data_IF_946229497241
#
_entry.id   IF_946229497241
#
_cell.length_a   1.000
_cell.length_b   1.000
_cell.length_c   1.000
_cell.angle_alpha   90.00
_cell.angle_beta   90.00
_cell.angle_gamma   90.00
#
_symmetry.space_group_name_H-M   'P 1'
#
loop_
_entity.id
_entity.type
_entity.pdbx_description
1 polymer ?
#
# COMPACT_ATOMS: atom_id res chain seq x y z
N UNK A 1 8.11 -62.76 -41.64
CA UNK A 1 7.70 -61.85 -41.20
C UNK A 1 8.63 -61.06 -39.94
N UNK A 2 9.26 -60.37 -40.32
CA UNK A 2 10.10 -59.86 -39.01
C UNK A 2 8.78 -59.12 -38.12
N UNK A 3 8.62 -59.39 -37.29
CA UNK A 3 8.40 -58.30 -35.55
C UNK A 3 9.74 -57.00 -35.68
N UNK A 4 8.69 -56.12 -35.81
CA UNK A 4 9.60 -54.65 -35.39
C UNK A 4 8.70 -54.26 -33.97
N UNK A 5 9.90 -54.58 -33.02
CA UNK A 5 9.62 -54.08 -31.74
C UNK A 5 9.67 -52.79 -31.82
N UNK A 6 8.45 -52.22 -31.06
CA UNK A 6 8.68 -50.76 -30.99
C UNK A 6 9.35 -50.76 -29.51
N UNK A 7 10.25 -49.66 -29.60
CA UNK A 7 11.02 -49.70 -28.26
C UNK A 7 9.84 -48.46 -27.36
N UNK A 8 9.62 -49.37 -26.61
CA UNK A 8 9.36 -48.14 -25.68
C UNK A 8 10.11 -47.23 -24.80
N UNK A 9 10.20 -45.80 -25.33
CA UNK A 9 10.77 -44.94 -24.54
C UNK A 9 10.34 -44.75 -23.63
N UNK A 10 11.75 -45.74 -21.89
CA UNK A 10 11.23 -45.24 -20.96
C UNK A 10 11.34 -43.61 -21.16
N UNK A 11 10.82 -43.04 -20.41
CA UNK A 11 10.51 -41.32 -20.04
C UNK A 11 11.56 -42.01 -18.83
N UNK A 12 12.31 -41.41 -17.97
CA UNK A 12 13.09 -41.38 -16.90
C UNK A 12 12.20 -40.82 -15.95
N UNK A 13 11.80 -40.90 -14.53
CA UNK A 13 11.24 -40.33 -14.41
C UNK A 13 11.66 -38.97 -13.71
N UNK A 14 10.71 -37.93 -14.14
CA UNK A 14 11.09 -36.52 -13.68
C UNK A 14 10.99 -36.45 -12.04
N UNK A 15 12.20 -36.70 -11.40
CA UNK A 15 12.43 -36.40 -9.78
C UNK A 15 12.09 -34.39 -9.84
N UNK A 16 11.23 -34.90 -8.24
CA UNK A 16 10.48 -33.10 -7.47
C UNK A 16 12.32 -33.08 -7.36
N UNK A 17 12.01 -31.37 -7.37
CA UNK A 17 13.19 -30.59 -6.57
C UNK A 17 12.96 -29.38 -6.18
N UNK A 18 13.48 -29.05 -4.78
CA UNK A 18 13.62 -27.78 -4.67
C UNK A 18 14.32 -26.83 -5.45
N UNK A 19 13.24 -25.83 -5.84
CA UNK A 19 14.20 -25.07 -6.85
C UNK A 19 14.04 -23.35 -6.09
N UNK A 20 15.07 -22.54 -6.57
CA UNK A 20 14.88 -21.32 -5.67
C UNK A 20 15.12 -20.62 -7.56
N UNK A 21 14.11 -19.16 -7.01
CA UNK A 21 13.59 -18.13 -7.75
C UNK A 21 13.76 -16.79 -7.28
N UNK A 22 14.66 -15.90 -8.14
CA UNK A 22 14.33 -14.28 -7.99
C UNK A 22 13.08 -13.85 -8.64
N UNK A 23 12.60 -13.41 -8.41
CA UNK A 23 11.40 -12.09 -9.18
C UNK A 23 12.09 -11.07 -9.53
N UNK A 24 11.97 -11.61 -10.91
CA UNK A 24 12.17 -9.97 -12.34
C UNK A 24 11.11 -8.88 -12.21
N UNK A 25 11.82 -7.98 -12.75
CA UNK A 25 11.11 -6.78 -13.05
C UNK A 25 9.57 -7.09 -13.74
N UNK A 26 9.49 -7.66 -14.43
CA UNK A 26 8.28 -8.39 -15.91
C UNK A 26 7.46 -9.35 -15.04
N UNK A 27 7.84 -9.81 -13.97
CA UNK A 27 6.82 -11.03 -13.20
C UNK A 27 5.50 -9.97 -12.58
N UNK A 28 4.53 -10.69 -12.03
CA UNK A 28 3.45 -10.02 -11.39
C UNK A 28 3.96 -10.97 -9.71
N UNK A 29 3.99 -10.25 -8.52
CA UNK A 29 4.34 -10.98 -7.25
C UNK A 29 3.45 -9.60 -6.30
N UNK A 30 2.94 -10.40 -5.32
CA UNK A 30 2.33 -9.71 -4.25
C UNK A 30 2.10 -10.60 -3.16
N UNK A 31 2.58 -9.89 -1.84
CA UNK A 31 2.41 -10.69 -0.58
C UNK A 31 0.35 -10.51 -0.31
N UNK A 32 0.03 -11.22 0.91
CA UNK A 32 -0.89 -10.39 1.49
C UNK A 32 -0.61 -9.48 2.21
N UNK A 33 0.73 -8.97 2.78
CA UNK A 33 0.88 -7.92 3.66
C UNK A 33 1.19 -7.12 2.56
N UNK A 34 1.87 -6.74 1.70
CA UNK A 34 1.67 -6.12 0.64
C UNK A 34 0.36 -5.46 0.24
N UNK A 35 -0.77 -6.45 -0.14
CA UNK A 35 -2.12 -6.37 -0.29
C UNK A 35 -2.74 -5.11 0.62
N UNK A 36 -2.19 -5.19 2.17
CA UNK A 36 -2.58 -4.21 2.88
C UNK A 36 -2.76 -2.93 2.55
N UNK A 37 -1.48 -2.98 1.98
CA UNK A 37 -1.16 -1.19 1.64
C UNK A 37 -1.71 -1.08 0.01
N UNK A 38 -1.70 -1.98 -0.92
CA UNK A 38 -1.80 -1.89 -2.06
C UNK A 38 -3.44 -1.17 -2.29
N UNK A 39 -4.34 -2.09 -1.82
CA UNK A 39 -5.68 -2.16 -1.18
C UNK A 39 -6.29 -0.63 -0.66
N UNK A 40 -5.50 -0.14 0.21
CA UNK A 40 -5.67 1.32 0.64
C UNK A 40 -5.30 2.13 -0.39
N UNK A 41 -4.68 2.29 -1.28
CA UNK A 41 -3.77 2.97 -2.44
C UNK A 41 -2.82 3.62 -1.59
N UNK A 42 -2.04 2.80 -0.16
CA UNK A 42 -0.93 3.65 0.20
C UNK A 42 0.57 3.26 -0.35
N UNK A 43 1.15 4.05 -1.17
CA UNK A 43 2.65 3.46 -1.65
C UNK A 43 3.45 4.36 -0.58
N UNK A 44 3.69 5.67 -0.92
CA UNK A 44 4.45 6.27 -0.17
C UNK A 44 4.19 8.02 0.14
N UNK A 45 4.63 8.59 0.73
CA UNK A 45 4.24 10.20 0.79
C UNK A 45 4.83 10.90 -1.06
N UNK A 46 4.00 12.26 -0.60
CA UNK A 46 2.23 12.37 -0.23
C UNK A 46 1.36 11.33 -0.08
N UNK A 47 0.35 11.26 0.10
CA UNK A 47 -0.68 10.51 0.26
C UNK A 47 -1.67 11.67 -0.65
N UNK A 48 -2.40 11.02 -1.85
CA UNK A 48 -3.05 11.50 -2.69
C UNK A 48 -4.16 9.99 -3.21
N UNK A 49 -5.46 10.84 -2.95
CA UNK A 49 -6.09 9.64 -3.31
C UNK A 49 -7.54 10.53 -3.51
N UNK A 50 -8.12 10.12 -4.52
CA UNK A 50 -9.98 10.43 -5.79
C UNK A 50 -10.53 9.15 -5.63
N UNK A 51 -11.66 8.82 -5.31
CA UNK A 51 -12.61 8.01 -5.64
C UNK A 51 -13.42 7.60 -7.63
N UNK A 52 -12.84 9.27 -7.98
CA UNK A 52 -13.17 9.27 -9.63
C UNK A 52 -11.65 9.20 -10.13
N UNK A 53 -12.14 9.19 -11.84
CA UNK A 53 -10.69 9.21 -12.21
C UNK A 53 -10.31 10.34 -12.10
N UNK A 54 -8.89 9.98 -12.67
CA UNK A 54 -7.65 10.97 -12.81
C UNK A 54 -7.67 11.75 -13.36
N UNK A 55 -8.12 11.24 -14.63
CA UNK A 55 -7.88 12.56 -15.92
C UNK A 55 -9.56 13.27 -15.89
N UNK A 56 -9.70 13.16 -14.91
CA UNK A 56 -11.02 14.37 -14.22
C UNK A 56 -10.15 15.91 -14.04
N UNK A 57 -9.92 16.77 -14.24
CA UNK A 57 -9.52 18.17 -13.72
C UNK A 57 -11.14 18.95 -13.74
N UNK A 58 -10.70 19.51 -12.36
CA UNK A 58 -11.87 20.83 -12.34
C UNK A 58 -11.70 22.12 -14.21
N UNK A 59 -12.83 22.32 -13.80
CA UNK A 59 -13.36 22.91 -15.14
C UNK A 59 -13.04 24.97 -14.61
N UNK A 60 -12.95 24.89 -13.31
CA UNK A 60 -12.78 26.11 -12.39
C UNK A 60 -12.59 25.94 -10.90
N UNK A 61 -11.84 26.56 -10.55
CA UNK A 61 -11.87 26.72 -8.91
C UNK A 61 -12.58 27.93 -8.47
N UNK A 62 -13.54 27.96 -7.89
CA UNK A 62 -14.09 29.31 -6.87
C UNK A 62 -13.95 29.23 -5.24
N UNK A 63 -12.83 30.04 -4.85
CA UNK A 63 -12.64 30.99 -3.50
C UNK A 63 -13.17 31.51 -2.54
N UNK A 64 -13.85 30.69 -1.96
CA UNK A 64 -14.89 31.20 -1.13
C UNK A 64 -14.24 32.04 0.08
N UNK A 65 -13.07 31.61 0.37
CA UNK A 65 -12.47 32.48 1.00
C UNK A 65 -11.38 31.45 2.41
N UNK A 66 -10.96 32.71 3.27
CA UNK A 66 -10.48 32.13 4.87
C UNK A 66 -11.29 32.17 5.57
N UNK A 67 -11.98 30.35 6.27
CA UNK A 67 -13.01 30.34 6.91
C UNK A 67 -13.15 29.93 7.76
N UNK A 68 -14.24 29.63 9.03
CA UNK A 68 -13.83 28.80 9.99
C UNK A 68 -14.79 27.65 10.09
N UNK A 69 -14.39 26.45 10.03
CA UNK A 69 -15.04 25.20 9.67
C UNK A 69 -15.19 24.12 11.17
N UNK A 70 -16.45 24.27 11.21
CA UNK A 70 -17.17 22.81 12.29
C UNK A 70 -17.29 21.66 11.80
N UNK A 71 -15.96 20.73 12.12
CA UNK A 71 -16.24 19.01 11.62
C UNK A 71 -16.99 18.28 13.22
N UNK A 72 -17.75 18.91 13.64
CA UNK A 72 -18.40 18.44 15.07
C UNK A 72 -17.88 18.21 15.91
N UNK A 73 -16.15 17.42 15.48
CA UNK A 73 -15.72 16.84 16.56
C UNK A 73 -14.32 17.71 16.65
N UNK A 74 -14.18 19.16 15.73
CA UNK A 74 -13.39 19.94 16.10
C UNK A 74 -13.75 21.15 15.26
N UNK A 75 -13.57 22.41 15.49
CA UNK A 75 -13.58 23.56 15.00
C UNK A 75 -12.13 23.89 14.05
N UNK A 76 -11.74 24.34 13.15
CA UNK A 76 -10.82 24.21 12.73
C UNK A 76 -10.99 26.30 12.03
N UNK A 77 -9.95 26.37 12.46
CA UNK A 77 -9.80 28.31 11.77
C UNK A 77 -8.81 28.81 10.66
N UNK A 78 -9.42 29.73 10.24
CA UNK A 78 -8.84 29.91 8.58
C UNK A 78 -8.60 28.42 8.03
N UNK A 79 -9.87 27.75 7.95
CA UNK A 79 -9.68 27.17 6.64
C UNK A 79 -9.81 27.56 5.07
N UNK A 80 -8.81 27.52 4.23
CA UNK A 80 -9.15 28.40 2.88
C UNK A 80 -10.40 27.05 2.17
N UNK A 81 -11.52 27.22 1.71
CA UNK A 81 -12.57 26.87 0.96
C UNK A 81 -12.31 27.22 -0.08
N UNK A 82 -13.20 26.73 -0.67
CA UNK A 82 -12.84 26.47 -2.73
C UNK A 82 -14.42 25.78 -3.11
N UNK A 83 -15.01 26.10 -4.44
CA UNK A 83 -15.70 24.84 -4.81
C UNK A 83 -14.94 24.76 -6.11
N UNK A 84 -14.98 23.62 -6.43
CA UNK A 84 -14.36 22.80 -7.83
C UNK A 84 -15.49 22.72 -8.59
N UNK A 85 -15.33 23.29 -9.68
CA UNK A 85 -16.04 23.03 -10.91
C UNK A 85 -15.94 21.46 -11.51
N UNK A 86 -16.31 20.30 -11.87
CA UNK A 86 -15.78 19.36 -12.68
C UNK A 86 -17.36 19.43 -13.98
N UNK A 87 -16.95 18.98 -14.90
CA UNK A 87 -18.21 18.80 -15.82
C UNK A 87 -19.36 18.34 -15.47
N UNK A 88 -19.66 17.12 -14.33
CA UNK A 88 -20.61 16.44 -14.07
C UNK A 88 -20.99 16.72 -12.60
N UNK A 89 -20.27 17.41 -11.69
CA UNK A 89 -20.10 17.42 -10.37
C UNK A 89 -19.45 18.31 -9.64
N UNK A 90 -19.18 18.85 -8.62
CA UNK A 90 -18.92 19.63 -7.86
C UNK A 90 -18.21 18.82 -6.55
N UNK A 91 -17.13 19.85 -6.41
CA UNK A 91 -16.30 19.02 -4.39
C UNK A 91 -16.22 20.30 -3.61
N UNK A 92 -16.60 20.67 -2.91
CA UNK A 92 -16.24 21.65 -1.48
C UNK A 92 -14.85 21.37 -1.14
N UNK A 93 -14.08 21.88 -1.41
CA UNK A 93 -12.39 21.94 -0.87
C UNK A 93 -12.19 22.60 0.32
N UNK A 94 -11.50 21.92 1.35
CA UNK A 94 -11.80 22.72 2.71
C UNK A 94 -10.17 22.40 2.80
N UNK A 95 -9.05 23.21 2.86
CA UNK A 95 -7.78 23.13 2.74
C UNK A 95 -7.01 23.88 4.19
N UNK A 96 -6.43 23.29 4.30
CA UNK A 96 -4.99 23.75 5.79
C UNK A 96 -3.59 23.55 4.44
N UNK A 97 -2.46 24.19 5.51
CA UNK A 97 -1.41 23.97 4.97
C UNK A 97 -0.57 22.58 4.61
N UNK A 98 -1.07 21.59 5.68
CA UNK A 98 -0.50 20.52 5.51
C UNK A 98 -1.59 19.61 5.43
N UNK A 99 -2.78 19.40 4.65
CA UNK A 99 -3.29 18.88 3.74
C UNK A 99 -4.93 19.73 3.73
N UNK A 100 -5.46 18.67 2.50
CA UNK A 100 -6.41 19.24 1.97
C UNK A 100 -7.52 18.31 1.30
N UNK A 101 -8.92 18.41 1.95
CA UNK A 101 -9.98 17.40 1.48
C UNK A 101 -11.18 17.81 1.02
N UNK A 102 -11.49 17.48 -0.41
CA UNK A 102 -12.93 17.85 -0.71
C UNK A 102 -13.71 16.83 -1.52
N UNK A 103 -15.26 16.72 -1.05
CA UNK A 103 -15.97 16.42 -0.92
C UNK A 103 -17.28 16.80 -1.49
N UNK A 104 -18.01 16.10 -2.72
CA UNK A 104 -19.35 16.68 -2.83
C UNK A 104 -20.37 16.72 -1.97
N UNK A 105 -21.54 17.20 -2.12
CA UNK A 105 -22.69 17.46 -1.54
C UNK A 105 -23.66 15.85 -1.34
N UNK A 106 -23.17 14.93 -2.02
CA UNK A 106 -24.07 13.92 -2.58
C UNK A 106 -23.48 12.32 -1.84
N UNK A 107 -22.06 12.77 -0.95
CA UNK A 107 -21.54 11.67 0.05
C UNK A 107 -21.30 10.95 -0.88
N UNK A 108 -20.94 11.03 -2.46
CA UNK A 108 -20.07 9.87 -2.91
C UNK A 108 -18.80 10.38 -3.49
N UNK A 109 -18.30 11.37 -4.02
CA UNK A 109 -17.32 11.76 -4.35
C UNK A 109 -16.69 12.54 -3.43
N UNK A 110 -15.23 12.10 -3.50
CA UNK A 110 -14.12 13.04 -2.75
C UNK A 110 -12.85 13.08 -3.09
N UNK A 111 -11.94 13.73 -2.85
CA UNK A 111 -10.62 13.65 -2.69
C UNK A 111 -9.31 14.28 -1.44
N UNK A 112 -8.62 13.66 -1.29
CA UNK A 112 -7.71 14.39 -0.61
C UNK A 112 -6.37 14.02 -1.09
N UNK A 113 -5.36 15.06 0.13
CA UNK A 113 -3.88 14.90 0.21
C UNK A 113 -3.43 15.41 1.43
N UNK A 114 -2.75 14.61 1.86
CA UNK A 114 -1.49 15.19 2.72
C UNK A 114 -0.46 15.64 2.39
N UNK A 115 0.06 16.76 2.19
CA UNK A 115 1.23 16.96 2.03
C UNK A 115 2.58 16.31 2.24
N UNK A 116 3.70 16.26 1.82
CA UNK A 116 5.36 15.82 2.12
C UNK A 116 5.37 17.12 3.02
N UNK A 117 6.65 16.35 3.78
CA UNK A 117 7.08 17.37 5.17
C UNK A 117 6.63 18.08 6.25
N UNK A 118 5.46 17.20 6.21
CA UNK A 118 4.95 17.24 7.62
C UNK A 118 5.52 16.36 9.00
N UNK A 119 5.92 17.20 9.76
CA UNK A 119 6.18 16.32 11.17
C UNK A 119 5.47 15.15 12.01
N UNK A 120 6.14 14.43 12.73
CA UNK A 120 5.03 13.00 12.96
C UNK A 120 3.79 13.70 14.10
N UNK A 121 4.10 14.56 15.15
CA UNK A 121 3.32 15.22 15.99
C UNK A 121 2.02 15.60 15.25
N UNK A 122 2.72 16.41 14.29
CA UNK A 122 1.36 17.55 13.49
C UNK A 122 0.88 16.24 12.83
N UNK A 123 1.49 15.12 11.60
CA UNK A 123 0.71 13.87 11.26
C UNK A 123 0.11 12.75 11.70
N UNK A 124 0.33 13.25 13.09
CA UNK A 124 -0.47 12.16 13.87
C UNK A 124 -2.05 12.92 14.24
N UNK A 125 -1.85 14.03 14.83
CA UNK A 125 -3.30 14.95 14.62
C UNK A 125 -3.57 14.67 13.19
N UNK A 126 -3.41 15.02 11.87
CA UNK A 126 -3.70 14.85 10.97
C UNK A 126 -4.66 13.66 10.85
N UNK A 127 -3.91 12.35 11.17
CA UNK A 127 -4.79 10.88 10.97
C UNK A 127 -5.41 10.97 12.06
N UNK A 128 -5.33 11.67 12.88
CA UNK A 128 -6.23 11.58 13.51
C UNK A 128 -8.11 12.24 13.30
N UNK A 129 -7.80 13.01 12.80
CA UNK A 129 -8.60 14.32 11.98
C UNK A 129 -9.43 13.32 11.11
N UNK A 130 -8.29 12.89 10.03
CA UNK A 130 -9.12 11.99 8.56
C UNK A 130 -9.42 10.45 9.04
N UNK A 131 -9.39 10.52 10.30
CA UNK A 131 -9.96 8.74 10.68
C UNK A 131 -11.39 9.16 11.23
N UNK A 132 -11.56 10.69 12.08
CA UNK A 132 -12.65 10.84 12.76
C UNK A 132 -13.93 11.49 11.49
N UNK A 133 -13.23 12.41 10.91
CA UNK A 133 -13.88 13.11 9.46
C UNK A 133 -14.54 11.95 8.85
N UNK A 134 -14.10 10.88 8.41
CA UNK A 134 -14.07 9.80 7.36
C UNK A 134 -15.26 8.64 8.12
N UNK A 135 -14.69 8.76 9.75
CA UNK A 135 -15.98 7.94 10.84
C UNK A 135 -17.47 7.88 10.39
N UNK A 136 -17.86 9.41 10.67
CA UNK A 136 -19.24 10.19 10.33
C UNK A 136 -18.84 11.53 10.86
N UNK A 137 -19.03 12.60 10.18
CA UNK A 137 -19.16 14.29 10.59
C UNK A 137 -20.14 14.48 9.97
N UNK A 138 -20.57 15.95 10.74
CA UNK A 138 -21.25 17.30 10.28
C UNK A 138 -20.30 18.12 9.99
N UNK A 139 -20.07 18.76 8.71
CA UNK A 139 -18.90 19.72 8.33
C UNK A 139 -20.42 20.91 8.24
N UNK A 140 -19.83 22.21 9.30
CA UNK A 140 -21.21 23.39 9.47
C UNK A 140 -19.68 24.55 9.42
N UNK A 141 -19.89 25.46 8.12
CA UNK A 141 -19.50 26.89 8.31
C UNK A 141 -20.54 27.78 7.49
N UNK A 142 -19.88 29.26 7.49
CA UNK A 142 -20.50 30.04 7.26
C UNK A 142 -19.99 31.44 6.16
N UNK A 143 -20.70 31.32 4.94
CA UNK A 143 -19.97 32.23 4.23
C UNK A 143 -21.57 33.98 4.10
N UNK A 144 -20.59 34.98 4.55
CA UNK A 144 -21.71 36.00 4.57
C UNK A 144 -22.65 35.54 5.74
N UNK A 145 -24.13 35.60 5.24
CA UNK A 145 -25.34 35.13 5.70
C UNK A 145 -25.55 33.77 5.26
N UNK A 146 -25.35 32.98 4.55
CA UNK A 146 -25.08 31.80 3.98
C UNK A 146 -24.61 31.03 4.82
N UNK A 147 -25.56 29.85 5.70
CA UNK A 147 -24.88 28.82 6.71
C UNK A 147 -24.93 27.17 5.68
N UNK A 148 -23.95 26.44 5.57
CA UNK A 148 -23.82 25.64 4.57
C UNK A 148 -23.68 23.90 6.22
N UNK A 149 -24.22 23.27 5.74
CA UNK A 149 -24.53 21.92 6.49
C UNK A 149 -24.39 20.68 5.97
N UNK A 150 -23.36 20.22 5.66
CA UNK A 150 -23.06 18.61 4.95
C UNK A 150 -23.15 17.26 5.79
N UNK A 151 -23.06 16.23 5.67
CA UNK A 151 -23.01 15.39 6.32
C UNK A 151 -21.95 14.71 5.58
N UNK A 152 -21.09 13.86 5.79
CA UNK A 152 -19.96 12.65 4.96
C UNK A 152 -19.39 11.37 5.96
N UNK A 153 -19.52 10.32 5.72
CA UNK A 153 -18.81 9.09 6.14
C UNK A 153 -18.30 7.87 4.54
N UNK A 154 -16.87 7.63 5.31
CA UNK A 154 -16.62 6.38 4.31
C UNK A 154 -15.77 5.48 5.80
N UNK A 155 -16.33 4.10 5.58
CA UNK A 155 -15.58 3.30 6.38
C UNK A 155 -14.09 2.75 5.77
N UNK A 156 -14.34 2.81 4.59
CA UNK A 156 -12.93 1.66 3.78
C UNK A 156 -11.80 3.50 4.37
N UNK A 157 -12.14 4.60 4.14
CA UNK A 157 -11.12 5.38 5.00
C UNK A 157 -11.10 5.57 6.03
N UNK A 158 -12.40 5.29 6.80
CA UNK A 158 -12.17 5.51 8.30
C UNK A 158 -10.76 4.34 8.25
N UNK A 159 -11.05 3.39 8.01
CA UNK A 159 -9.90 1.97 8.80
C UNK A 159 -8.47 2.36 8.06
N UNK A 160 -8.17 2.74 6.72
CA UNK A 160 -6.77 3.50 6.64
C UNK A 160 -5.89 4.34 7.26
N UNK A 161 -6.99 5.26 7.77
CA UNK A 161 -6.68 6.40 8.76
C UNK A 161 -6.35 5.81 10.23
N UNK A 162 -7.02 4.63 10.63
CA UNK A 162 -6.89 3.99 11.92
C UNK A 162 -5.52 3.07 11.68
N UNK A 163 -5.64 2.59 10.41
CA UNK A 163 -3.79 1.61 10.05
C UNK A 163 -2.92 2.80 9.52
N UNK A 164 -2.55 3.93 9.63
CA UNK A 164 -1.82 5.33 9.49
C UNK A 164 -1.31 5.85 10.60
N UNK A 165 -2.38 5.33 11.46
CA UNK A 165 -2.16 6.17 12.40
C UNK A 165 -1.01 4.77 13.43
N UNK A 166 -1.52 3.74 13.20
CA UNK A 166 -0.63 2.52 14.01
C UNK A 166 0.22 2.78 13.25
N UNK A 167 0.63 2.33 11.77
CA UNK A 167 2.08 2.66 11.38
C UNK A 167 2.79 3.78 11.93
N UNK A 168 2.24 4.86 11.76
CA UNK A 168 3.34 5.96 12.13
C UNK A 168 3.95 5.57 13.54
N UNK A 169 3.54 5.14 14.55
CA UNK A 169 3.49 4.48 15.74
C UNK A 169 5.28 3.63 15.83
N UNK A 170 4.64 2.46 14.77
CA UNK A 170 5.56 1.27 14.38
C UNK A 170 6.61 2.21 13.17
N UNK A 171 6.23 3.12 12.96
CA UNK A 171 7.78 3.62 12.27
C UNK A 171 8.71 4.24 13.40
N UNK A 172 8.15 5.26 14.25
CA UNK A 172 8.20 5.84 15.50
C UNK A 172 9.35 4.83 15.92
N UNK A 173 8.91 4.04 16.65
CA UNK A 173 9.76 3.13 17.12
C UNK A 173 11.00 3.16 16.13
N UNK A 174 10.64 2.13 15.24
CA UNK A 174 11.54 1.42 14.41
C UNK A 174 13.02 2.40 14.04
N UNK A 175 12.74 4.12 13.71
CA UNK A 175 13.69 4.96 14.31
C UNK A 175 14.45 5.20 15.14
N UNK A 176 13.65 4.81 16.48
CA UNK A 176 14.32 5.38 17.51
C UNK A 176 15.46 3.78 17.45
N UNK A 177 15.23 2.88 17.37
CA UNK A 177 15.43 1.36 17.55
C UNK A 177 16.61 1.43 16.90
N UNK A 178 16.27 2.03 15.49
CA UNK A 178 17.71 1.69 14.48
C UNK A 178 18.61 2.71 15.10
N UNK A 179 18.31 3.61 15.70
CA UNK A 179 19.10 5.44 15.70
C UNK A 179 18.85 6.10 14.67
N UNK A 180 17.68 6.26 13.93
CA UNK A 180 18.10 6.78 12.08
C UNK A 180 17.64 8.22 12.43
N UNK A 181 17.81 8.97 13.43
CA UNK A 181 16.66 10.29 14.07
C UNK A 181 16.74 11.09 12.97
N UNK A 182 17.86 11.30 12.44
CA UNK A 182 18.25 11.92 10.72
C UNK A 182 16.51 11.61 10.24
N UNK A 183 16.10 10.93 10.04
CA UNK A 183 14.37 10.70 9.40
C UNK A 183 13.95 10.09 10.28
N UNK A 184 13.65 11.00 11.20
CA UNK A 184 12.35 10.98 12.30
C UNK A 184 11.15 10.87 11.87
N UNK A 185 11.35 11.80 10.81
CA UNK A 185 9.91 12.32 10.26
C UNK A 185 9.12 10.89 8.81
N UNK A 186 8.33 10.61 8.55
CA UNK A 186 7.47 9.39 8.18
C UNK A 186 7.53 9.96 6.68
N UNK A 187 6.90 11.48 6.50
CA UNK A 187 6.50 11.86 5.36
C UNK A 187 8.22 12.23 4.58
N UNK A 188 9.04 12.18 5.20
CA UNK A 188 10.61 12.25 4.45
C UNK A 188 11.05 10.78 3.62
N UNK A 189 10.39 9.39 3.96
CA UNK A 189 11.08 8.55 4.29
C UNK A 189 10.91 8.37 2.24
N UNK A 190 11.82 7.91 1.84
CA UNK A 190 12.46 7.95 0.21
C UNK A 190 11.64 6.00 0.14
N UNK A 191 11.44 5.37 1.44
CA UNK A 191 10.65 3.92 1.12
C UNK A 191 9.18 3.75 0.90
N UNK A 192 8.63 3.04 0.63
CA UNK A 192 7.30 2.43 0.50
C UNK A 192 6.77 2.32 1.99
N UNK A 193 5.67 2.42 2.25
CA UNK A 193 5.11 2.02 3.66
C UNK A 193 4.83 0.60 3.36
N UNK A 194 5.38 -0.13 2.64
CA UNK A 194 5.49 -1.80 2.34
C UNK A 194 6.78 -2.09 2.95
N UNK A 195 8.03 -1.08 2.46
CA UNK A 195 9.18 -1.82 2.77
C UNK A 195 9.53 -1.31 3.93
N UNK A 196 9.38 0.12 4.39
CA UNK A 196 9.32 0.14 5.89
C UNK A 196 8.43 -0.61 6.79
N UNK A 197 7.52 -1.50 6.79
CA UNK A 197 6.86 -2.41 7.00
C UNK A 197 7.60 -3.33 7.23
N UNK A 198 8.48 -3.71 5.97
CA UNK A 198 9.23 -5.33 6.17
C UNK A 198 10.42 -4.78 7.14
N UNK A 199 11.12 -3.22 6.70
CA UNK A 199 12.43 -3.39 7.95
C UNK A 199 11.68 -3.41 8.89
N UNK A 200 10.81 -3.35 9.72
CA UNK A 200 10.48 -3.25 11.15
C UNK A 200 10.08 -4.51 11.32
N UNK A 201 9.51 -5.37 10.22
CA UNK A 201 9.33 -6.83 10.83
C UNK A 201 10.86 -7.22 10.72
N UNK A 202 11.56 -7.22 10.27
CA UNK A 202 12.82 -7.93 9.88
C UNK A 202 13.54 -8.04 11.14
N UNK A 203 13.69 -7.49 12.24
CA UNK A 203 13.64 -7.28 13.69
C UNK A 203 13.53 -8.46 14.07
N UNK A 204 12.54 -9.60 13.65
CA UNK A 204 11.62 -10.80 13.99
C UNK A 204 13.10 -11.89 13.00
N UNK A 205 12.85 -13.18 14.28
CA UNK A 205 13.32 -13.82 13.45
C UNK A 205 12.26 -15.01 13.17
N UNK A 206 10.96 -14.84 13.36
CA UNK A 206 9.81 -15.51 13.33
C UNK A 206 9.50 -15.39 11.79
N UNK A 207 8.94 -16.98 11.36
CA UNK A 207 8.13 -16.94 10.04
C UNK A 207 6.86 -16.89 10.05
N UNK A 208 6.52 -16.43 8.70
CA UNK A 208 4.88 -15.49 8.63
C UNK A 208 4.51 -16.44 7.93
N UNK A 209 3.08 -17.28 8.25
CA UNK A 209 2.54 -18.17 7.37
C UNK A 209 1.27 -17.05 6.72
N UNK A 210 1.66 -16.57 5.50
CA UNK A 210 0.57 -15.64 4.48
C UNK A 210 0.38 -16.64 3.41
N UNK A 211 -0.08 -15.89 2.41
CA UNK A 211 -0.81 -16.15 1.14
C UNK A 211 0.16 -14.86 0.03
N UNK A 212 0.46 -15.68 -1.11
CA UNK A 212 0.76 -15.33 -2.33
C UNK A 212 0.05 -15.32 -3.48
N UNK A 213 -0.12 -14.18 -4.36
CA UNK A 213 -0.59 -13.92 -6.01
C UNK A 213 0.95 -13.94 -6.45
N UNK A 214 1.23 -14.49 -7.54
CA UNK A 214 2.16 -14.63 -8.56
C UNK A 214 1.90 -15.16 -10.06
N UNK A 215 2.57 -14.29 -11.03
CA UNK A 215 2.79 -15.07 -11.98
C UNK A 215 4.04 -14.78 -13.03
N UNK A 216 5.03 -15.72 -12.76
CA UNK A 216 6.43 -15.49 -12.85
C UNK A 216 6.84 -16.30 -13.80
N UNK A 217 7.47 -15.67 -15.25
CA UNK A 217 8.16 -16.13 -16.37
C UNK A 217 9.78 -17.32 -15.92
N UNK A 218 8.97 -18.52 -15.56
CA UNK A 218 10.32 -19.11 -15.38
C UNK A 218 11.28 -19.54 -16.66
N UNK A 219 12.40 -19.35 -16.20
CA UNK A 219 13.78 -19.83 -17.85
C UNK A 219 14.12 -20.61 -16.99
N UNK A 220 13.87 -21.31 -16.17
CA UNK A 220 14.05 -22.81 -15.36
C UNK A 220 13.01 -23.69 -15.90
N UNK A 221 13.12 -25.55 -16.00
CA UNK A 221 12.46 -26.16 -15.93
C UNK A 221 11.62 -26.27 -14.64
N UNK A 222 10.64 -26.35 -14.66
CA UNK A 222 9.69 -26.40 -13.52
C UNK A 222 8.63 -27.59 -13.76
N UNK A 223 8.21 -28.36 -12.90
CA UNK A 223 7.44 -29.43 -13.14
C UNK A 223 6.58 -29.53 -11.75
N UNK A 224 5.43 -30.64 -11.81
CA UNK A 224 4.32 -30.62 -11.04
C UNK A 224 5.62 -31.68 -9.92
N UNK A 225 4.90 -31.27 -8.35
CA UNK A 225 5.56 -31.50 -7.60
C UNK A 225 7.15 -31.33 -7.35
N UNK A 226 7.02 -30.27 -7.87
CA UNK A 226 8.68 -29.27 -7.27
C UNK A 226 8.53 -28.11 -6.25
N UNK A 227 9.36 -28.39 -5.47
CA UNK A 227 9.29 -27.36 -4.28
C UNK A 227 9.68 -25.62 -4.58
N UNK A 228 9.13 -24.71 -3.93
CA UNK A 228 9.58 -23.75 -4.82
C UNK A 228 9.95 -22.59 -3.56
N UNK A 229 11.15 -22.00 -3.90
CA UNK A 229 11.77 -20.74 -2.75
C UNK A 229 11.45 -19.72 -3.73
N UNK A 230 10.73 -18.54 -3.22
CA UNK A 230 11.04 -17.39 -3.84
C UNK A 230 12.08 -16.43 -3.10
N UNK A 231 12.88 -15.59 -4.02
CA UNK A 231 13.61 -14.55 -3.08
C UNK A 231 13.02 -13.53 -3.73
N UNK A 232 12.87 -12.49 -2.64
CA UNK A 232 12.52 -11.08 -3.15
C UNK A 232 13.79 -9.58 -2.38
N UNK A 233 14.40 -8.85 -3.03
CA UNK A 233 14.92 -7.90 -2.35
C UNK A 233 14.25 -6.59 -2.36
N UNK A 234 14.29 -5.86 -0.98
CA UNK A 234 13.94 -4.67 -1.03
C UNK A 234 15.22 -3.28 -0.52
N UNK A 235 15.00 -2.77 -1.31
CA UNK A 235 16.27 -1.72 -1.23
C UNK A 235 16.04 -0.41 0.62
N UNK A 236 16.99 -0.21 1.66
CA UNK A 236 15.99 0.20 1.90
C UNK A 236 16.87 1.72 1.81
N UNK A 237 16.24 3.15 2.05
CA UNK A 237 16.97 4.13 1.39
C UNK A 237 17.17 5.08 2.72
N UNK A 238 17.70 4.64 3.28
CA UNK A 238 18.43 5.41 4.63
C UNK A 238 20.09 5.93 4.40
N UNK A 239 20.66 6.88 3.97
CA UNK A 239 22.24 6.96 4.03
C UNK A 239 22.38 6.22 5.00
N UNK A 240 23.68 5.92 5.17
CA UNK A 240 24.60 5.26 5.54
C UNK A 240 23.85 3.92 6.56
N UNK A 241 22.72 3.46 5.99
CA UNK A 241 22.19 2.26 6.84
C UNK A 241 22.47 1.10 6.20
N UNK A 242 23.35 0.33 6.79
CA UNK A 242 24.03 -0.93 5.92
C UNK A 242 23.40 -2.36 5.70
N UNK A 243 21.83 -2.22 5.25
CA UNK A 243 21.07 -3.03 5.80
C UNK A 243 20.24 -3.03 4.13
N UNK A 244 20.20 -3.48 3.30
CA UNK A 244 18.39 -4.26 2.65
C UNK A 244 17.94 -5.32 2.93
N UNK A 245 16.44 -5.09 3.35
CA UNK A 245 15.66 -6.47 3.44
C UNK A 245 15.52 -7.47 2.07
N UNK A 246 15.61 -8.84 2.75
CA UNK A 246 14.98 -9.47 1.89
C UNK A 246 14.11 -10.41 2.14
N UNK A 247 13.11 -11.09 1.86
CA UNK A 247 11.85 -12.08 1.73
C UNK A 247 12.24 -13.02 1.24
N UNK A 248 12.22 -14.16 2.04
CA UNK A 248 12.80 -15.69 1.56
C UNK A 248 11.10 -16.30 1.48
N UNK A 249 11.12 -16.66 0.61
CA UNK A 249 9.19 -17.29 0.36
C UNK A 249 9.44 -18.53 0.07
N UNK A 250 8.89 -19.29 1.13
CA UNK A 250 9.04 -20.52 0.94
C UNK A 250 7.71 -21.66 0.78
N UNK A 251 7.02 -21.82 -0.47
CA UNK A 251 5.82 -22.60 -0.72
C UNK A 251 5.21 -23.47 0.38
N UNK A 252 3.99 -23.72 0.82
CA UNK A 252 3.92 -24.80 2.13
C UNK A 252 3.50 -25.98 1.28
N UNK A 253 3.12 -26.04 0.01
CA UNK A 253 2.57 -27.16 -0.31
C UNK A 253 3.41 -26.84 -1.97
N UNK A 254 3.86 -28.54 -2.25
CA UNK A 254 4.73 -28.51 -4.23
C UNK A 254 3.62 -27.64 -4.82
N UNK A 255 4.01 -27.53 -6.33
CA UNK A 255 3.25 -26.65 -7.75
C UNK A 255 2.55 -28.06 -8.21
N UNK A 256 1.43 -27.45 -8.41
CA UNK A 256 0.88 -28.41 -8.76
C UNK A 256 0.02 -28.21 -10.30
N UNK A 257 -0.60 -28.79 -11.47
CA UNK A 257 -0.50 -29.28 -12.81
C UNK A 257 -1.64 -27.38 -12.83
N UNK A 258 -2.18 -27.33 -12.17
CA UNK A 258 -2.80 -25.91 -12.33
C UNK A 258 -2.21 -24.68 -12.17
N UNK A 259 -0.90 -25.06 -11.54
CA UNK A 259 -0.12 -23.75 -11.63
C UNK A 259 1.28 -23.81 -12.48
N UNK A 260 1.55 -24.82 -13.26
CA UNK A 260 2.76 -24.57 -14.19
C UNK A 260 2.18 -24.66 -15.28
N UNK A 261 2.20 -24.21 -16.26
CA UNK A 261 1.90 -23.89 -18.15
C UNK A 261 2.49 -22.90 -18.50
N UNK A 262 2.69 -23.56 -19.40
CA UNK A 262 3.81 -22.55 -20.77
C UNK A 262 4.83 -22.57 -20.24
N UNK A 263 5.71 -22.70 -19.54
CA UNK A 263 6.40 -21.75 -18.41
C UNK A 263 6.66 -20.78 -17.42
N UNK A 264 5.45 -20.43 -17.06
CA UNK A 264 4.59 -19.55 -16.17
C UNK A 264 4.01 -20.15 -15.08
N UNK A 265 4.93 -20.10 -13.84
CA UNK A 265 4.61 -20.29 -12.67
C UNK A 265 3.26 -19.41 -12.14
N UNK A 266 1.88 -19.55 -12.46
CA UNK A 266 0.65 -19.07 -11.81
C UNK A 266 -0.07 -19.43 -10.28
N UNK A 267 0.64 -18.73 -9.47
CA UNK A 267 0.15 -18.95 -7.66
C UNK A 267 -1.00 -18.06 -7.52
N UNK A 268 -2.03 -18.09 -7.30
CA UNK A 268 -3.01 -17.43 -6.79
C UNK A 268 -3.67 -18.18 -5.28
N UNK A 269 -3.98 -17.20 -4.63
CA UNK A 269 -3.55 -16.93 -2.52
C UNK A 269 -2.73 -18.49 -2.33
N UNK A 270 -1.46 -18.58 -3.15
CA UNK A 270 -0.73 -19.83 -2.51
C UNK A 270 -0.33 -19.83 -1.11
N UNK A 271 -0.76 -20.92 -0.01
CA UNK A 271 -0.04 -20.99 1.10
C UNK A 271 1.60 -20.78 0.93
N UNK A 272 1.95 -20.13 2.03
CA UNK A 272 3.63 -19.74 1.79
C UNK A 272 4.14 -19.91 3.44
N UNK A 273 5.21 -19.80 3.72
CA UNK A 273 6.21 -19.63 4.63
C UNK A 273 6.82 -17.87 4.32
N UNK A 274 7.13 -17.17 5.36
CA UNK A 274 8.04 -15.89 4.85
C UNK A 274 9.23 -16.16 5.87
N UNK A 275 10.03 -15.74 5.92
CA UNK A 275 11.36 -15.33 6.41
C UNK A 275 12.09 -14.16 5.82
N UNK A 276 12.10 -13.57 7.44
CA UNK A 276 12.54 -12.00 6.42
C UNK A 276 14.50 -11.99 6.61
N UNK A 277 14.79 -11.44 6.46
CA UNK A 277 16.32 -10.84 6.70
C UNK A 277 17.03 -9.69 6.29
N UNK A 278 17.79 -9.45 6.79
CA UNK A 278 18.77 -8.10 7.01
C UNK A 278 20.19 -8.32 5.96
N UNK A 279 20.35 -7.75 5.10
CA UNK A 279 21.63 -7.98 4.20
C UNK A 279 21.79 -7.16 4.09
N UNK A 280 23.33 -7.01 4.29
CA UNK A 280 24.25 -6.05 4.06
C UNK A 280 24.20 -5.71 2.50
N UNK A 281 24.75 -4.16 2.42
CA UNK A 281 24.76 -3.40 0.96
C UNK A 281 25.87 -3.73 0.17
#
# INVERSE_FOLDING_TARGET
>A
MIEKKEEVLESKPIENKQLEIEIKPNDFFETSSEVKFTSMALHEFPIKYRNFSKDLEPLKANLLGMIDVDFGFIKLEGVLVKILDFLDFKLIEFRKKDFRIAIDEKDSLFEYEIHKDVKNKRLEEIFNFFAKFFKATTIKFKIANDKYEYYFHNNIEYYKFITLGQFLNQYTNLISDLKLYKYKNLTSARNTFFELDLLDKSNSEEEANIWINAEIKSDIDVNIGDSLIIKRSHKINFNEFPYDVEEIITLVHPLTEEEVKDNIIKLTRKSVKIKLRRVHK
#
